data_IF_442158663541
#
_entry.id   IF_442158663541
#
_cell.length_a   1.000
_cell.length_b   1.000
_cell.length_c   1.000
_cell.angle_alpha   90.00
_cell.angle_beta   90.00
_cell.angle_gamma   90.00
#
_symmetry.space_group_name_H-M   'P 1'
#
loop_
_entity.id
_entity.type
_entity.pdbx_description
1 polymer ?
#
# COMPACT_ATOMS: atom_id res chain seq x y z
N UNK A 1 35.48 10.44 -14.61
CA UNK A 1 33.57 10.12 -14.40
C UNK A 1 33.71 9.23 -13.37
N UNK A 2 32.77 9.60 -11.79
CA UNK A 2 31.70 8.40 -11.64
C UNK A 2 31.12 7.71 -12.06
N UNK A 3 30.73 6.63 -12.74
CA UNK A 3 29.90 5.35 -13.18
C UNK A 3 28.85 5.86 -13.09
N UNK A 4 27.04 5.75 -13.69
CA UNK A 4 26.11 6.02 -13.01
C UNK A 4 25.61 4.99 -13.67
N UNK A 5 24.47 4.82 -13.42
CA UNK A 5 23.83 3.28 -13.50
C UNK A 5 22.43 4.10 -13.58
N UNK A 6 21.45 3.51 -14.53
CA UNK A 6 19.87 3.07 -14.73
C UNK A 6 19.27 1.88 -13.62
N UNK A 7 18.53 2.43 -13.12
CA UNK A 7 17.73 0.77 -12.64
C UNK A 7 17.29 -0.16 -13.46
N UNK A 8 17.52 -0.21 -14.64
CA UNK A 8 17.70 -1.55 -15.41
C UNK A 8 18.98 -1.96 -15.18
N UNK A 9 19.96 -1.59 -15.56
CA UNK A 9 21.63 -1.86 -15.05
C UNK A 9 22.01 -2.16 -14.26
N UNK A 10 21.50 -2.04 -12.97
CA UNK A 10 21.41 -2.17 -11.49
C UNK A 10 20.54 -3.57 -11.50
N UNK A 11 19.48 -3.98 -12.14
CA UNK A 11 18.77 -4.86 -12.28
C UNK A 11 19.29 -6.29 -12.65
N UNK A 12 20.16 -6.02 -13.72
CA UNK A 12 21.15 -6.77 -14.07
C UNK A 12 22.19 -6.96 -13.69
N UNK A 13 23.41 -6.21 -12.80
CA UNK A 13 24.03 -6.55 -12.45
C UNK A 13 23.90 -7.43 -10.76
N UNK A 14 22.48 -7.16 -10.32
CA UNK A 14 22.23 -7.79 -8.78
C UNK A 14 21.57 -9.12 -9.21
N UNK A 15 21.03 -9.20 -10.05
CA UNK A 15 20.63 -10.45 -10.75
C UNK A 15 19.03 -10.80 -10.03
N UNK A 16 17.73 -9.15 -9.73
CA UNK A 16 16.67 -8.96 -9.53
C UNK A 16 16.29 -8.53 -10.60
N UNK A 17 14.69 -8.72 -10.71
CA UNK A 17 14.08 -8.56 -11.49
C UNK A 17 13.86 -6.76 -11.67
N UNK A 18 13.67 -5.57 -12.87
CA UNK A 18 13.56 -4.36 -12.70
C UNK A 18 12.34 -4.10 -12.10
N UNK A 19 11.31 -4.75 -11.59
CA UNK A 19 10.20 -4.14 -10.77
C UNK A 19 10.48 -4.09 -9.15
N UNK A 20 11.28 -5.07 -8.84
CA UNK A 20 11.94 -5.32 -7.39
C UNK A 20 12.84 -4.52 -7.27
N UNK A 21 13.74 -3.89 -8.29
CA UNK A 21 14.71 -3.22 -7.99
C UNK A 21 13.92 -1.48 -7.85
N UNK A 22 12.70 -1.16 -8.72
CA UNK A 22 12.41 -0.12 -9.15
C UNK A 22 11.13 0.09 -7.43
N UNK A 23 10.57 -0.90 -6.85
CA UNK A 23 10.03 -0.94 -5.64
C UNK A 23 11.50 -0.46 -4.53
N UNK A 24 12.65 -1.23 -4.25
CA UNK A 24 13.46 -0.99 -3.25
C UNK A 24 13.92 0.49 -3.61
N UNK A 25 13.72 0.87 -4.71
CA UNK A 25 14.25 2.41 -4.68
C UNK A 25 13.15 3.38 -4.54
N UNK A 26 11.70 3.19 -4.19
CA UNK A 26 11.03 3.88 -3.51
C UNK A 26 10.89 3.99 -2.15
N UNK A 27 11.11 2.87 -1.67
CA UNK A 27 11.26 2.67 -0.23
C UNK A 27 12.51 2.90 0.26
N UNK A 28 13.34 2.95 0.14
CA UNK A 28 14.70 3.17 0.43
C UNK A 28 15.46 4.64 -0.01
N UNK A 29 15.50 5.31 -0.93
CA UNK A 29 14.93 6.58 -1.50
C UNK A 29 15.89 7.29 -0.84
N UNK A 30 15.74 7.63 0.91
CA UNK A 30 16.57 7.91 1.42
C UNK A 30 17.92 8.00 1.72
N UNK A 31 18.61 6.90 1.36
CA UNK A 31 19.65 5.97 2.13
C UNK A 31 20.65 6.00 0.47
N UNK A 32 20.05 5.98 -0.51
CA UNK A 32 20.22 5.68 -2.37
C UNK A 32 20.96 6.70 -2.75
N UNK A 33 22.51 6.37 -3.12
CA UNK A 33 23.40 7.64 -3.23
C UNK A 33 22.76 8.08 -4.82
N UNK A 34 22.06 9.05 -5.12
CA UNK A 34 22.02 9.91 -6.77
C UNK A 34 22.77 10.45 -6.76
N UNK A 35 22.76 10.49 -8.17
CA UNK A 35 23.12 11.54 -8.85
C UNK A 35 22.71 12.64 -10.34
N UNK A 36 21.96 13.50 -10.65
CA UNK A 36 21.70 13.99 -11.84
C UNK A 36 22.52 13.71 -13.10
N UNK A 37 22.74 13.16 -14.16
CA UNK A 37 23.28 13.49 -15.41
C UNK A 37 22.36 13.56 -16.42
N UNK A 38 22.53 14.67 -17.27
CA UNK A 38 21.51 15.16 -18.40
C UNK A 38 20.42 15.18 -17.87
N UNK A 39 19.80 16.19 -16.50
CA UNK A 39 18.37 15.49 -15.99
C UNK A 39 17.70 14.31 -15.56
N UNK A 40 18.54 13.32 -16.04
CA UNK A 40 17.87 12.04 -15.63
C UNK A 40 18.90 11.62 -13.92
N UNK A 41 17.95 10.98 -13.34
CA UNK A 41 18.39 10.60 -12.14
C UNK A 41 19.17 9.01 -12.49
N UNK A 42 20.49 9.28 -11.83
CA UNK A 42 21.01 7.74 -11.72
C UNK A 42 21.80 7.93 -10.50
N UNK A 43 22.07 6.09 -10.37
CA UNK A 43 22.38 5.57 -9.16
C UNK A 43 24.32 5.77 -9.28
N UNK A 44 24.75 5.92 -8.25
CA UNK A 44 26.23 5.56 -8.48
C UNK A 44 26.84 4.28 -8.24
N UNK A 45 27.94 3.99 -7.85
CA UNK A 45 28.40 2.76 -7.96
C UNK A 45 28.25 2.19 -6.52
N UNK A 46 28.32 2.70 -5.70
CA UNK A 46 27.60 2.91 -3.90
C UNK A 46 26.35 2.55 -3.64
N UNK A 47 25.26 2.95 -4.83
CA UNK A 47 24.28 2.65 -5.11
C UNK A 47 23.94 1.01 -5.13
N UNK A 48 24.81 0.39 -5.69
CA UNK A 48 24.72 -0.79 -6.28
C UNK A 48 24.96 -1.85 -4.98
N UNK A 49 25.75 -1.60 -4.31
CA UNK A 49 26.40 -1.70 -2.81
C UNK A 49 24.92 -2.42 -2.26
N UNK A 50 24.28 -0.92 -1.61
CA UNK A 50 23.45 -1.20 -1.42
C UNK A 50 22.05 -1.75 -1.50
N UNK A 51 22.23 -1.89 -3.09
CA UNK A 51 21.01 -2.57 -3.51
C UNK A 51 20.96 -4.15 -3.44
N UNK A 52 23.12 -4.48 -3.38
CA UNK A 52 22.84 -6.22 -2.99
C UNK A 52 22.68 -6.33 -1.88
N UNK A 53 23.15 -5.32 -0.76
CA UNK A 53 22.64 -5.51 0.69
C UNK A 53 21.00 -5.25 0.69
N UNK A 54 20.36 -4.93 0.16
CA UNK A 54 18.87 -4.88 -0.13
C UNK A 54 18.33 -6.28 -0.37
N UNK A 55 18.67 -6.87 -1.57
CA UNK A 55 18.39 -8.23 -1.85
C UNK A 55 18.46 -8.83 -1.03
N UNK A 56 20.12 -9.12 -0.87
CA UNK A 56 20.09 -10.28 0.75
C UNK A 56 19.09 -10.10 1.88
N UNK A 57 19.17 -8.65 2.40
CA UNK A 57 18.11 -9.11 3.75
C UNK A 57 17.18 -9.25 3.13
N UNK A 58 16.19 -9.10 1.48
CA UNK A 58 14.76 -9.41 1.13
C UNK A 58 14.59 -10.55 1.27
N UNK A 59 15.36 -11.52 -0.09
CA UNK A 59 15.90 -13.32 0.16
C UNK A 59 15.87 -13.71 1.62
N UNK A 60 16.31 -13.08 2.70
CA UNK A 60 16.66 -13.55 3.99
C UNK A 60 15.35 -13.02 4.45
N UNK A 61 13.76 -12.95 4.04
CA UNK A 61 12.48 -12.63 5.05
C UNK A 61 13.21 -11.56 6.03
N UNK A 62 14.10 -10.42 5.94
CA UNK A 62 14.40 -9.43 6.97
C UNK A 62 13.39 -8.46 7.25
N UNK A 63 12.93 -7.76 8.30
CA UNK A 63 12.02 -6.65 8.09
C UNK A 63 12.02 -5.74 7.66
N UNK A 64 11.56 -4.72 7.19
CA UNK A 64 11.86 -3.33 6.59
C UNK A 64 13.11 -2.16 7.14
N UNK A 65 12.21 -2.31 8.49
CA UNK A 65 13.53 -1.34 9.37
C UNK A 65 14.26 -1.54 9.78
N UNK A 66 14.89 -3.44 9.89
CA UNK A 66 16.02 -3.80 10.11
C UNK A 66 16.70 -3.47 9.08
N UNK A 67 16.33 -3.17 7.61
CA UNK A 67 17.07 -3.38 6.08
C UNK A 67 17.09 -1.72 6.49
N UNK A 68 16.54 -0.94 6.43
CA UNK A 68 16.64 0.72 7.10
C UNK A 68 17.88 1.05 7.82
N UNK A 69 17.75 0.33 8.85
CA UNK A 69 19.00 0.55 9.81
C UNK A 69 20.35 0.09 9.26
N UNK A 70 20.13 -1.02 9.03
CA UNK A 70 21.73 -1.57 8.30
C UNK A 70 21.88 -0.57 6.48
N UNK A 71 21.22 0.05 6.11
CA UNK A 71 21.78 0.70 5.03
C UNK A 71 22.03 2.60 6.14
N UNK A 72 21.42 2.37 7.08
CA UNK A 72 22.12 3.65 7.51
C UNK A 72 23.01 3.70 8.04
N UNK A 73 23.40 2.38 8.95
CA UNK A 73 24.66 2.16 8.88
C UNK A 73 26.24 1.82 7.80
N UNK A 74 25.92 1.54 6.74
CA UNK A 74 26.14 1.49 5.86
C UNK A 74 27.10 2.85 5.20
N UNK A 75 25.75 3.82 5.00
CA UNK A 75 25.77 5.46 4.92
C UNK A 75 27.12 6.02 5.75
N UNK A 76 27.09 5.81 6.86
CA UNK A 76 27.47 6.48 8.29
C UNK A 76 28.95 5.89 8.02
N UNK A 77 29.03 4.83 7.69
CA UNK A 77 30.45 3.83 7.15
C UNK A 77 31.70 4.51 6.46
N UNK A 78 30.47 4.97 5.43
CA UNK A 78 31.16 5.63 3.91
C UNK A 78 31.47 7.04 4.48
N UNK A 79 30.57 7.88 4.85
CA UNK A 79 31.18 9.18 5.69
C UNK A 79 32.40 9.20 6.21
N UNK A 80 32.82 8.16 7.00
CA UNK A 80 34.22 8.01 8.03
C UNK A 80 34.93 7.78 7.06
N UNK A 81 34.96 7.27 5.76
CA UNK A 81 36.54 6.99 5.12
C UNK A 81 37.09 8.53 4.41
N UNK A 82 38.26 8.88 4.76
CA UNK A 82 38.42 9.45 3.98
C UNK A 82 39.25 9.11 2.44
N UNK A 83 39.58 9.80 1.32
CA UNK A 83 38.91 9.07 0.05
C UNK A 83 40.90 8.62 -0.05
N UNK A 84 40.52 7.52 -0.47
CA UNK A 84 41.80 6.73 -0.66
C UNK A 84 42.04 6.84 -2.08
N UNK A 85 43.31 7.52 -2.44
CA UNK A 85 43.96 7.21 -3.66
C UNK A 85 44.59 5.88 -4.03
N UNK A 86 44.79 5.99 -5.27
CA UNK A 86 44.67 4.87 -5.75
C UNK A 86 46.19 3.67 -5.51
N UNK A 87 45.96 1.93 -5.12
CA UNK A 87 47.13 1.69 -5.04
C UNK A 87 46.32 -0.12 -5.38
N UNK A 88 47.06 -0.70 -6.37
CA UNK A 88 46.77 -1.77 -7.20
C UNK A 88 47.63 -2.92 -6.00
N UNK A 89 47.28 -3.79 -5.98
CA UNK A 89 47.62 -5.51 -6.07
C UNK A 89 46.98 -6.60 -6.33
N UNK A 90 47.65 -7.66 -6.93
CA UNK A 90 46.43 -9.12 -7.13
C UNK A 90 47.42 -10.07 -5.87
N UNK A 91 46.64 -11.31 -5.77
CA UNK A 91 45.82 -12.52 -4.86
C UNK A 91 46.58 -13.44 -4.28
N UNK A 92 45.90 -13.60 -2.89
CA UNK A 92 46.32 -15.30 -2.29
C UNK A 92 45.51 -15.23 -1.49
N UNK A 93 44.72 -16.88 -1.52
CA UNK A 93 43.69 -17.43 -1.12
C UNK A 93 44.69 -18.42 0.64
N UNK A 94 43.56 -19.38 0.28
CA UNK A 94 43.16 -19.27 2.39
C UNK A 94 44.01 -20.59 3.21
N UNK A 95 43.59 -20.28 4.56
CA UNK A 95 43.77 -21.46 5.44
C UNK A 95 42.57 -20.93 6.65
N UNK A 96 41.60 -21.67 6.76
CA UNK A 96 41.04 -22.29 8.51
C UNK A 96 42.17 -23.12 9.21
N UNK A 97 41.96 -23.49 10.40
CA UNK A 97 40.78 -23.29 11.44
C UNK A 97 41.05 -23.59 12.66
N UNK A 98 39.27 -23.68 13.09
CA UNK A 98 39.17 -24.29 14.81
C UNK A 98 39.61 -23.69 15.50
N UNK A 99 38.91 -23.83 16.86
CA UNK A 99 38.21 -25.05 17.94
C UNK A 99 38.30 -24.19 18.94
N UNK A 100 36.62 -24.93 19.98
CA UNK A 100 36.69 -24.56 21.17
C UNK A 100 36.68 -24.09 22.05
N UNK A 101 36.12 -23.34 23.16
CA UNK A 101 35.77 -24.63 24.15
C UNK A 101 34.38 -23.41 25.21
N UNK A 102 33.37 -24.63 25.93
CA UNK A 102 32.87 -23.99 26.78
C UNK A 102 33.75 -24.34 28.20
N UNK A 103 33.29 -23.55 29.27
CA UNK A 103 32.23 -24.37 30.12
C UNK A 103 31.26 -24.10 30.83
N UNK A 104 30.47 -25.00 31.67
CA UNK A 104 29.02 -25.03 32.65
C UNK A 104 30.05 -24.07 34.08
N UNK A 105 28.93 -23.87 35.09
CA UNK A 105 28.91 -24.44 36.32
C UNK A 105 28.14 -23.28 37.11
N UNK A 106 26.92 -24.31 37.74
CA UNK A 106 26.13 -24.15 39.31
C UNK A 106 24.72 -23.77 39.16
N UNK A 107 23.92 -24.23 39.34
CA UNK A 107 22.46 -23.85 39.79
C UNK A 107 22.61 -23.43 41.64
N UNK A 108 21.29 -23.21 41.83
CA UNK A 108 21.10 -22.83 43.21
C UNK A 108 19.35 -23.28 43.00
N UNK A 109 18.71 -24.30 44.51
CA UNK A 109 17.52 -24.39 44.76
C UNK A 109 16.91 -23.21 45.61
N UNK A 110 15.82 -22.57 45.36
CA UNK A 110 15.03 -21.87 46.27
C UNK A 110 13.62 -22.40 46.36
N UNK A 111 12.64 -22.31 46.95
CA UNK A 111 10.90 -23.06 46.84
C UNK A 111 10.17 -22.28 46.35
N UNK A 112 8.91 -22.37 45.79
CA UNK A 112 8.04 -21.52 45.57
C UNK A 112 7.20 -21.01 46.10
N UNK A 113 6.71 -19.77 46.12
CA UNK A 113 5.83 -18.52 46.97
C UNK A 113 4.54 -18.58 46.10
N UNK A 114 3.29 -19.35 46.21
CA UNK A 114 2.26 -19.14 45.73
C UNK A 114 2.15 -17.61 45.15
N UNK A 115 1.79 -17.56 44.01
CA UNK A 115 1.87 -16.06 42.68
C UNK A 115 0.09 -16.16 43.35
N UNK A 116 -0.06 -15.07 43.45
CA UNK A 116 -1.87 -14.44 43.15
C UNK A 116 -2.09 -14.82 41.46
N UNK A 117 -3.72 -15.03 41.65
CA UNK A 117 -3.69 -15.58 40.21
C UNK A 117 -4.59 -14.28 39.29
N UNK A 118 -4.50 -13.37 40.08
CA UNK A 118 -4.84 -11.69 39.89
C UNK A 118 -4.10 -11.37 38.75
N UNK A 119 -2.54 -11.60 38.64
CA UNK A 119 -1.74 -10.75 37.80
C UNK A 119 -1.63 -11.59 36.68
N UNK A 120 -2.10 -13.07 36.26
CA UNK A 120 -2.35 -13.55 35.09
C UNK A 120 -2.90 -13.07 33.96
N UNK A 121 -3.96 -12.11 34.68
CA UNK A 121 -5.39 -12.05 33.75
C UNK A 121 -4.95 -10.50 32.94
N UNK A 122 -4.66 -9.38 33.66
CA UNK A 122 -3.88 -8.37 33.13
C UNK A 122 -2.69 -8.59 32.43
N UNK A 123 -1.67 -9.98 32.43
CA UNK A 123 -0.74 -10.24 31.50
C UNK A 123 -1.16 -10.41 29.91
N UNK A 124 -2.78 -11.16 29.96
CA UNK A 124 -3.16 -11.93 29.08
C UNK A 124 -4.21 -10.73 28.06
N UNK A 125 -4.47 -9.65 29.01
CA UNK A 125 -5.35 -8.63 28.35
C UNK A 125 -4.00 -7.66 27.12
N UNK A 126 -2.96 -7.46 28.16
CA UNK A 126 -1.96 -6.80 27.51
C UNK A 126 -1.52 -7.62 26.09
N UNK A 127 -1.36 -8.84 26.33
CA UNK A 127 -1.25 -9.73 24.84
C UNK A 127 -1.86 -9.42 24.08
N UNK A 128 -2.98 -9.16 24.20
CA UNK A 128 -4.33 -9.15 23.35
C UNK A 128 -4.43 -7.65 22.39
N UNK A 129 -4.02 -6.85 23.58
CA UNK A 129 -4.37 -5.99 22.94
C UNK A 129 -3.14 -5.48 21.95
N UNK A 130 -2.49 -5.68 22.38
CA UNK A 130 -0.83 -5.91 21.33
C UNK A 130 -0.77 -6.51 19.83
N UNK A 131 -1.67 -7.54 19.82
CA UNK A 131 -1.59 -8.80 18.81
C UNK A 131 -2.87 -7.65 17.80
N UNK A 132 -4.00 -7.25 18.82
CA UNK A 132 -4.91 -6.53 17.88
C UNK A 132 -4.43 -5.35 17.55
N UNK A 133 -3.44 -4.23 18.08
CA UNK A 133 -2.89 -3.19 17.18
C UNK A 133 -1.65 -4.05 16.21
N UNK A 134 -1.24 -4.62 16.35
CA UNK A 134 -0.11 -5.20 14.89
C UNK A 134 -1.15 -5.50 13.96
N UNK A 135 -2.29 -6.56 13.89
CA UNK A 135 -3.15 -6.86 12.89
C UNK A 135 -3.93 -5.31 12.36
N UNK A 136 -4.26 -4.60 12.75
CA UNK A 136 -4.43 -3.13 12.51
C UNK A 136 -3.57 -2.56 11.73
N UNK A 137 -2.39 -2.90 12.23
CA UNK A 137 -1.25 -2.02 11.61
C UNK A 137 -0.95 -2.92 10.31
N UNK A 138 -1.04 -4.31 10.04
CA UNK A 138 -1.25 -5.10 8.69
C UNK A 138 -2.54 -4.73 8.14
N UNK A 139 -3.41 -4.33 8.67
CA UNK A 139 -4.88 -4.53 7.91
C UNK A 139 -4.97 -2.83 6.86
N UNK A 140 -4.36 -1.84 7.47
CA UNK A 140 -3.56 -0.49 7.02
C UNK A 140 -2.88 -0.78 5.90
N UNK A 141 -1.24 -1.22 5.92
CA UNK A 141 -0.62 -1.75 5.05
C UNK A 141 -1.28 -2.30 3.93
N UNK A 142 -1.83 -3.46 3.86
CA UNK A 142 -2.24 -4.23 2.83
C UNK A 142 -3.44 -3.42 2.04
N UNK A 143 -3.73 -2.34 2.62
CA UNK A 143 -5.21 -1.64 2.05
C UNK A 143 -4.58 -0.28 0.99
N UNK A 144 -2.95 -0.44 1.67
CA UNK A 144 -2.42 1.06 0.89
C UNK A 144 -1.86 0.60 -0.51
N UNK A 145 -2.31 -0.69 -1.21
CA UNK A 145 -1.74 -1.03 -2.62
C UNK A 145 -2.91 -1.45 -3.62
N UNK A 146 -3.50 -0.63 -4.54
CA UNK A 146 -3.84 -1.26 -5.03
C UNK A 146 -3.16 -1.74 -6.67
N UNK A 147 -2.52 -2.40 -6.53
CA UNK A 147 -1.28 -2.90 -7.34
C UNK A 147 -2.15 -3.49 -8.86
N UNK A 148 -3.61 -3.98 -8.55
CA UNK A 148 -4.25 -5.05 -9.29
C UNK A 148 -4.88 -3.85 -10.26
N UNK A 149 -4.84 -1.92 -10.23
CA UNK A 149 -5.27 -1.76 -10.95
C UNK A 149 -4.37 -1.31 -12.34
N UNK A 150 -3.26 -1.38 -11.94
CA UNK A 150 -2.36 -0.63 -12.51
C UNK A 150 -1.88 -1.03 -13.77
N UNK A 151 -1.75 -2.92 -13.07
CA UNK A 151 -1.56 -3.54 -14.15
C UNK A 151 -2.22 -3.80 -15.94
N UNK A 152 -3.92 -3.75 -15.65
CA UNK A 152 -5.45 -3.39 -15.88
C UNK A 152 -4.99 -2.12 -16.60
N UNK A 153 -4.45 -0.84 -16.64
CA UNK A 153 -4.13 0.21 -17.28
C UNK A 153 -3.34 0.23 -18.33
N UNK A 154 -1.66 -0.11 -17.96
CA UNK A 154 -0.31 -0.45 -18.78
C UNK A 154 -1.19 -1.83 -20.51
N UNK A 155 -1.67 -2.25 -19.72
CA UNK A 155 -2.33 -3.16 -20.96
C UNK A 155 -3.40 -2.42 -22.40
N UNK A 156 -4.49 -1.84 -21.20
CA UNK A 156 -5.47 -0.47 -22.46
C UNK A 156 -4.37 0.17 -23.14
N UNK A 157 -3.19 1.04 -22.70
CA UNK A 157 -2.69 1.49 -23.38
C UNK A 157 -1.66 1.35 -24.42
N UNK A 158 -1.28 -0.07 -24.13
CA UNK A 158 -0.17 -1.02 -24.71
C UNK A 158 -1.22 -1.34 -26.82
N UNK A 159 -2.46 -1.91 -26.16
CA UNK A 159 -3.28 -2.13 -27.27
C UNK A 159 -3.99 -1.02 -28.22
N UNK A 160 -3.57 -0.08 -27.62
CA UNK A 160 -4.63 1.51 -28.41
C UNK A 160 -3.33 1.72 -29.44
N UNK A 161 -1.60 1.30 -28.67
CA UNK A 161 -0.73 1.92 -29.74
C UNK A 161 -0.65 0.99 -30.44
N UNK A 162 -0.77 -0.60 -31.19
CA UNK A 162 -0.50 -1.48 -31.73
C UNK A 162 -1.52 -1.29 -33.07
N UNK A 163 -3.04 -0.70 -32.85
CA UNK A 163 -3.67 -0.29 -33.33
C UNK A 163 -3.39 1.02 -34.45
N UNK A 164 -2.96 1.58 -34.47
CA UNK A 164 -1.87 3.24 -35.01
C UNK A 164 -1.21 2.83 -35.75
N UNK A 165 -0.05 1.81 -35.75
CA UNK A 165 0.53 1.18 -36.63
C UNK A 165 0.52 0.56 -38.09
N UNK A 166 -0.26 0.17 -38.05
CA UNK A 166 -0.32 -1.06 -39.35
C UNK A 166 -1.10 -0.23 -40.43
N UNK A 167 -1.58 0.72 -40.62
CA UNK A 167 -2.33 2.03 -41.50
C UNK A 167 -0.82 2.61 -42.30
N UNK A 168 0.15 2.26 -42.18
CA UNK A 168 0.91 3.38 -42.75
C UNK A 168 2.21 2.33 -43.80
N UNK A 169 1.46 2.08 -45.16
CA UNK A 169 2.41 1.72 -46.04
C UNK A 169 1.17 1.51 -47.53
N UNK A 170 0.74 2.16 -48.36
CA UNK A 170 1.23 2.50 -49.41
C UNK A 170 0.26 3.46 -50.30
N UNK A 171 0.97 3.72 -51.18
CA UNK A 171 0.38 5.14 -52.61
C UNK A 171 -0.25 6.34 -52.34
N UNK A 172 0.11 7.23 -52.52
CA UNK A 172 -0.35 8.76 -53.11
C UNK A 172 -1.69 8.87 -53.78
N UNK A 173 -1.94 9.82 -54.32
CA UNK A 173 -3.14 10.72 -53.53
C UNK A 173 -4.26 10.45 -54.32
N UNK A 174 -5.45 10.97 -53.46
CA UNK A 174 -6.60 11.51 -54.29
C UNK A 174 -6.76 12.17 -52.53
N UNK A 175 -7.69 13.35 -52.85
CA UNK A 175 -8.07 14.71 -51.99
C UNK A 175 -9.45 13.18 -51.67
N UNK A 176 -9.54 12.61 -50.48
CA UNK A 176 -10.55 12.04 -49.89
C UNK A 176 -11.21 12.46 -48.35
N UNK A 177 -12.52 12.32 -48.35
CA UNK A 177 -12.75 13.45 -47.54
C UNK A 177 -12.87 12.43 -46.03
N UNK A 178 -11.95 11.12 -45.96
CA UNK A 178 -12.10 10.19 -44.91
C UNK A 178 -10.86 10.72 -43.94
N UNK A 179 -9.44 11.55 -44.37
CA UNK A 179 -8.64 11.88 -43.52
C UNK A 179 -9.44 13.06 -42.02
N UNK A 180 -10.45 13.65 -42.36
CA UNK A 180 -11.45 14.75 -41.38
C UNK A 180 -12.00 13.64 -40.37
N UNK A 181 -12.21 12.50 -40.53
CA UNK A 181 -12.99 11.72 -39.51
C UNK A 181 -11.70 11.17 -38.47
N UNK A 182 -10.54 10.53 -39.31
CA UNK A 182 -9.40 10.32 -38.06
C UNK A 182 -8.92 11.28 -37.51
N UNK A 183 -9.09 12.67 -38.04
CA UNK A 183 -8.20 13.52 -37.35
C UNK A 183 -9.12 14.13 -36.07
N UNK A 184 -10.70 14.13 -36.16
CA UNK A 184 -11.49 14.08 -35.21
C UNK A 184 -11.70 13.05 -33.99
N UNK A 185 -11.20 11.62 -34.84
CA UNK A 185 -11.71 10.60 -33.64
C UNK A 185 -10.14 10.80 -32.64
N UNK A 186 -8.85 11.24 -33.33
CA UNK A 186 -7.25 12.03 -32.62
C UNK A 186 -7.88 12.42 -31.46
N UNK A 187 -8.15 13.36 -31.97
CA UNK A 187 -8.61 14.88 -31.37
C UNK A 187 -9.14 14.34 -29.97
N UNK A 188 -10.62 13.52 -29.98
CA UNK A 188 -11.27 13.56 -28.92
C UNK A 188 -10.47 12.21 -28.27
N UNK A 189 -10.02 11.66 -28.19
CA UNK A 189 -8.84 10.28 -27.74
C UNK A 189 -7.96 11.31 -27.18
N UNK A 190 -7.44 12.21 -27.72
CA UNK A 190 -6.12 13.01 -26.27
C UNK A 190 -6.89 13.56 -25.49
N UNK A 191 -8.15 14.06 -25.41
CA UNK A 191 -8.75 15.01 -24.96
C UNK A 191 -9.60 14.00 -23.64
N UNK A 192 -9.76 12.84 -24.18
CA UNK A 192 -10.08 11.66 -23.38
C UNK A 192 -8.94 11.21 -22.21
N UNK A 193 -7.69 11.19 -22.77
CA UNK A 193 -6.96 10.66 -22.15
C UNK A 193 -6.07 11.99 -20.97
N UNK A 194 -6.01 13.18 -21.41
CA UNK A 194 -5.65 14.02 -20.34
C UNK A 194 -6.83 14.01 -19.15
N UNK A 195 -8.18 13.98 -19.52
CA UNK A 195 -8.72 13.96 -18.42
C UNK A 195 -9.19 12.82 -17.09
N UNK A 196 -8.59 11.81 -17.50
CA UNK A 196 -8.41 10.32 -16.81
C UNK A 196 -6.94 11.02 -16.11
N UNK A 197 -5.62 11.43 -16.75
CA UNK A 197 -4.02 11.99 -16.01
C UNK A 197 -5.28 12.90 -14.70
N UNK A 198 -5.45 14.03 -15.02
CA UNK A 198 -6.32 15.02 -13.84
C UNK A 198 -6.75 14.24 -12.88
N UNK A 199 -7.32 13.33 -13.12
CA UNK A 199 -8.10 12.72 -12.23
C UNK A 199 -7.03 11.62 -11.05
N UNK A 200 -6.59 10.84 -11.67
CA UNK A 200 -5.41 10.32 -11.19
C UNK A 200 -4.21 11.29 -9.97
N UNK A 201 -4.15 12.21 -10.83
CA UNK A 201 -3.82 13.36 -9.96
C UNK A 201 -4.01 14.07 -8.85
N UNK A 202 -5.69 14.20 -8.79
CA UNK A 202 -6.35 14.89 -7.61
C UNK A 202 -6.80 13.69 -6.73
N UNK A 203 -6.75 12.15 -7.18
CA UNK A 203 -6.60 11.16 -6.42
C UNK A 203 -5.55 10.86 -5.64
N UNK A 204 -4.31 11.29 -5.43
CA UNK A 204 -3.08 11.58 -5.29
C UNK A 204 -2.63 12.21 -4.35
N UNK A 205 -3.61 13.27 -4.51
CA UNK A 205 -3.65 14.79 -4.15
C UNK A 205 -4.31 15.11 -3.21
N UNK A 206 -5.11 14.25 -2.00
CA UNK A 206 -5.86 14.12 -0.92
C UNK A 206 -4.97 14.20 -0.12
N UNK A 207 -3.73 14.90 0.69
CA UNK A 207 -3.34 14.66 2.17
C UNK A 207 -4.33 15.35 3.19
N UNK A 208 -5.03 16.23 3.27
CA UNK A 208 -5.49 17.13 4.11
C UNK A 208 -6.45 16.94 5.10
N UNK A 209 -6.74 15.13 5.60
CA UNK A 209 -7.06 15.06 6.60
C UNK A 209 -5.68 14.70 7.78
N UNK A 210 -4.66 14.76 7.44
CA UNK A 210 -3.46 14.64 8.55
C UNK A 210 -3.34 15.42 9.60
N UNK A 211 -4.33 16.63 9.68
CA UNK A 211 -4.30 17.50 11.05
C UNK A 211 -4.81 16.78 12.06
N UNK A 212 -6.02 15.99 12.30
CA UNK A 212 -6.60 15.77 13.10
C UNK A 212 -5.65 14.33 14.02
N UNK A 213 -5.35 13.62 13.07
CA UNK A 213 -4.41 12.48 13.41
C UNK A 213 -3.33 12.67 13.96
N UNK A 214 -2.44 13.85 13.68
CA UNK A 214 -1.80 14.38 15.13
C UNK A 214 -1.76 14.93 16.20
N UNK A 215 -3.10 14.98 16.50
CA UNK A 215 -3.52 15.34 17.59
C UNK A 215 -3.99 14.29 18.40
N UNK A 216 -4.25 13.24 17.88
CA UNK A 216 -4.68 11.68 18.88
C UNK A 216 -3.15 11.08 19.06
N UNK A 217 -2.79 11.42 18.39
CA UNK A 217 -0.96 10.66 18.23
C UNK A 217 -0.39 11.32 19.90
N UNK A 218 -0.54 12.66 19.59
CA UNK A 218 0.08 13.61 20.80
C UNK A 218 -0.61 12.98 21.79
N UNK A 219 -1.92 13.66 22.27
CA UNK A 219 -2.38 12.55 23.19
C UNK A 219 -2.53 11.94 23.56
N UNK A 220 -2.29 10.79 23.04
CA UNK A 220 -2.01 8.97 23.34
C UNK A 220 -0.86 8.95 24.14
N UNK A 221 0.35 9.61 23.23
CA UNK A 221 1.60 9.66 24.07
C UNK A 221 1.76 10.27 25.18
N UNK A 222 1.11 11.66 25.73
CA UNK A 222 0.58 12.17 26.88
C UNK A 222 0.21 11.14 27.71
N UNK A 223 -0.35 10.49 27.62
CA UNK A 223 -1.91 9.51 28.34
C UNK A 223 -0.08 8.03 28.39
N UNK A 224 0.55 7.78 27.66
CA UNK A 224 1.57 6.67 28.26
C UNK A 224 2.54 7.63 29.16
N UNK A 225 2.96 8.55 28.88
CA UNK A 225 4.08 9.27 29.03
C UNK A 225 3.65 9.24 31.15
N UNK A 226 2.20 9.83 31.46
CA UNK A 226 1.66 9.65 32.19
C UNK A 226 1.15 8.48 32.91
N UNK A 227 0.98 7.29 32.58
CA UNK A 227 0.64 6.17 32.90
C UNK A 227 2.10 5.59 33.52
N UNK A 228 3.11 5.34 32.56
CA UNK A 228 4.26 5.02 33.05
C UNK A 228 5.06 5.97 34.60
N UNK A 229 4.89 7.25 34.57
CA UNK A 229 5.01 7.83 35.79
C UNK A 229 4.28 7.19 36.94
N UNK A 230 3.31 7.02 36.59
CA UNK A 230 2.25 6.38 38.11
C UNK A 230 2.78 4.90 38.23
N UNK A 231 3.42 4.32 37.40
CA UNK A 231 3.50 2.96 37.86
C UNK A 231 4.71 2.89 38.41
N UNK A 232 5.86 3.74 37.97
CA UNK A 232 6.94 4.00 38.75
C UNK A 232 7.00 5.01 39.98
N UNK A 233 6.09 5.19 40.29
CA UNK A 233 5.67 5.88 41.75
C UNK A 233 4.77 4.68 42.67
N UNK A 234 3.88 3.50 41.63
CA UNK A 234 3.37 3.19 42.49
C UNK A 234 4.44 1.61 43.11
N UNK A 235 5.56 1.93 42.29
CA UNK A 235 6.59 0.61 42.46
C UNK A 235 7.77 0.93 43.88
N UNK A 236 8.14 3.04 43.51
CA UNK A 236 8.65 3.07 44.91
C UNK A 236 7.84 2.74 46.16
N UNK A 237 6.96 3.39 45.52
CA UNK A 237 5.87 2.83 47.45
C UNK A 237 5.98 1.80 48.17
N UNK A 238 5.95 0.55 47.13
CA UNK A 238 5.73 -0.58 47.24
C UNK A 238 7.21 -1.51 47.83
N UNK A 239 8.48 -0.81 47.35
CA UNK A 239 9.50 -0.80 48.19
C UNK A 239 9.71 -0.40 49.42
N UNK A 240 8.85 0.95 49.74
CA UNK A 240 9.02 2.05 50.88
C UNK A 240 8.19 0.71 52.09
N UNK A 241 6.68 0.34 51.50
CA UNK A 241 6.03 -0.60 52.43
C UNK A 241 6.64 -1.85 52.58
N UNK A 242 7.64 -2.51 51.48
CA UNK A 242 7.94 -3.64 51.87
C UNK A 242 9.57 -3.29 52.74
N UNK A 243 10.24 -2.10 52.90
CA UNK A 243 11.32 -1.94 53.94
C UNK A 243 10.48 -1.36 55.54
N UNK A 244 9.36 -0.97 55.65
CA UNK A 244 8.68 -1.06 56.87
C UNK A 244 8.08 -2.26 57.19
N UNK A 245 7.78 -3.12 56.35
CA UNK A 245 7.29 -4.41 56.80
C UNK A 245 8.93 -5.21 57.88
N UNK A 246 9.82 -5.31 56.45
CA UNK A 246 11.16 -5.61 57.37
C UNK A 246 11.64 -4.81 58.76
N UNK A 247 11.68 -3.90 58.81
CA UNK A 247 11.83 -2.74 59.83
C UNK A 247 10.80 -3.25 61.02
N UNK A 248 9.66 -3.59 61.00
CA UNK A 248 9.11 -4.30 62.02
C UNK A 248 9.06 -5.30 62.61
N UNK A 249 9.80 -6.05 61.51
CA UNK A 249 10.12 -7.87 61.71
C UNK A 249 11.48 -7.65 62.61
N UNK A 250 12.33 -6.89 62.13
CA UNK A 250 13.38 -6.43 63.08
C UNK A 250 13.19 -6.06 64.60
N UNK A 251 12.15 -5.25 64.76
CA UNK A 251 11.51 -4.52 65.88
C UNK A 251 11.17 -5.62 66.40
N UNK A 252 10.17 -6.67 66.46
CA UNK A 252 9.51 -7.52 66.94
C UNK A 252 10.87 -8.28 67.42
N UNK A 253 11.63 -8.96 66.41
CA UNK A 253 13.23 -9.48 66.96
C UNK A 253 13.40 -9.15 68.07
N UNK A 254 14.12 -7.42 68.26
CA UNK A 254 14.82 -7.21 69.20
C UNK A 254 13.83 -7.38 70.62
N UNK A 255 12.78 -7.43 70.17
CA UNK A 255 11.79 -6.97 71.86
C UNK A 255 11.48 -8.41 72.34
N UNK A 256 11.56 -9.21 71.36
CA UNK A 256 11.71 -10.64 71.77
C UNK A 256 13.11 -10.93 72.42
N UNK A 257 14.05 -10.76 72.12
CA UNK A 257 15.19 -10.75 72.50
C UNK A 257 15.52 -10.10 73.47
N UNK A 258 15.33 -9.27 74.17
CA UNK A 258 15.40 -8.06 75.64
C UNK A 258 14.33 -8.76 76.87
N UNK A 259 12.72 -9.26 75.78
CA UNK A 259 12.10 -10.31 76.80
C UNK A 259 12.30 -11.63 77.14
N UNK A 260 13.47 -12.03 76.41
CA UNK A 260 14.26 -13.27 76.79
C UNK A 260 15.49 -13.18 77.84
N UNK A 261 16.18 -11.68 77.65
CA UNK A 261 17.36 -11.37 78.34
C UNK A 261 16.43 -10.75 79.63
N UNK A 262 15.71 -10.15 80.15
CA UNK A 262 14.94 -10.18 80.99
C UNK A 262 14.43 -11.09 81.95
N UNK A 263 14.08 -12.41 80.92
CA UNK A 263 13.85 -13.26 81.60
C UNK A 263 14.66 -14.28 82.74
N UNK A 264 15.73 -14.23 81.85
CA UNK A 264 16.96 -15.06 82.14
C UNK A 264 17.57 -14.08 83.79
N UNK A 265 17.63 -12.97 83.38
CA UNK A 265 18.41 -11.99 84.48
C UNK A 265 17.50 -11.88 85.56
N UNK A 266 15.88 -11.91 85.18
CA UNK A 266 14.82 -12.35 86.61
C UNK A 266 15.06 -13.76 86.97
N UNK A 267 15.47 -14.71 86.02
CA UNK A 267 15.43 -16.30 86.55
C UNK A 267 16.96 -16.34 87.17
N UNK A 268 17.99 -15.42 87.09
CA UNK A 268 19.34 -15.49 87.37
C UNK A 268 19.25 -14.62 89.01
N UNK A 269 18.19 -13.94 89.37
CA UNK A 269 18.28 -13.07 90.53
C UNK A 269 17.61 -13.93 91.40
N UNK A 270 16.46 -14.69 90.93
CA UNK A 270 15.18 -15.32 92.21
C UNK A 270 16.42 -16.78 92.18
N UNK A 271 16.96 -16.95 91.66
CA UNK A 271 18.24 -18.36 91.95
C UNK A 271 19.27 -17.58 93.29
N UNK A 272 19.71 -16.39 92.71
CA UNK A 272 20.86 -15.73 94.02
C UNK A 272 19.90 -15.55 95.00
N UNK A 273 18.40 -14.75 95.53
CA UNK A 273 18.02 -14.42 96.24
C UNK A 273 17.36 -15.69 97.40
N UNK A 274 17.41 -17.10 96.49
CA UNK A 274 16.39 -18.27 97.22
C UNK A 274 18.33 -18.90 97.47
N UNK A 275 19.40 -18.23 97.10
CA UNK A 275 20.86 -18.67 97.81
C UNK A 275 21.22 -17.76 98.61
N UNK A 276 20.28 -16.67 99.33
CA UNK A 276 20.74 -15.28 100.35
C UNK A 276 20.21 -15.31 101.15
N UNK A 277 18.93 -15.54 101.15
CA UNK A 277 17.69 -15.24 102.40
C UNK A 277 17.46 -16.32 102.97
N UNK A 278 18.88 -16.60 104.40
CA UNK A 278 18.09 -16.92 105.68
C UNK A 278 17.99 -15.37 106.61
N UNK A 279 16.79 -15.24 107.20
CA UNK A 279 16.46 -13.82 108.13
C UNK A 279 16.41 -13.00 107.71
N UNK A 280 14.76 -12.37 107.96
CA UNK A 280 14.81 -10.48 108.26
C UNK A 280 14.17 -9.95 107.17
N UNK A 281 13.18 -8.62 107.45
CA UNK A 281 11.85 -9.10 107.19
C UNK A 281 11.09 -7.66 105.58
N UNK A 282 10.38 -8.29 105.05
CA UNK A 282 8.95 -7.74 104.66
C UNK A 282 9.13 -6.15 103.88
N UNK A 283 10.19 -6.53 102.59
CA UNK A 283 9.08 -5.53 101.41
C UNK A 283 8.98 -6.53 101.15
N UNK A 284 7.91 -6.64 100.38
CA UNK A 284 6.94 -7.37 99.26
C UNK A 284 7.90 -7.24 97.96
N UNK A 285 9.27 -7.80 97.51
CA UNK A 285 9.76 -8.33 96.56
C UNK A 285 8.45 -8.39 95.22
N UNK A 286 7.46 -9.04 95.41
CA UNK A 286 6.67 -8.94 94.30
C UNK A 286 5.81 -8.11 94.26
N UNK A 287 5.80 -6.91 95.24
CA UNK A 287 5.20 -5.84 95.13
C UNK A 287 5.94 -4.25 93.71
N UNK A 288 7.52 -4.51 94.29
CA UNK A 288 8.36 -3.73 93.76
C UNK A 288 8.92 -5.05 92.10
N UNK A 289 8.62 -5.92 91.84
CA UNK A 289 8.58 -6.46 90.59
C UNK A 289 6.81 -6.24 89.77
N UNK A 290 5.97 -5.99 90.39
CA UNK A 290 4.80 -5.36 89.92
C UNK A 290 5.20 -4.29 89.30
N UNK A 291 5.47 -2.94 90.05
CA UNK A 291 5.99 -1.86 89.73
C UNK A 291 6.94 -1.55 88.66
N UNK A 292 8.09 -2.37 88.26
CA UNK A 292 8.47 -2.35 87.36
C UNK A 292 7.77 -2.82 86.13
N UNK A 293 7.28 -4.28 85.98
CA UNK A 293 6.67 -4.44 84.95
C UNK A 293 5.44 -3.58 84.62
N UNK A 294 4.48 -3.05 85.66
CA UNK A 294 4.18 -2.02 85.29
C UNK A 294 4.57 -0.94 84.71
N UNK A 295 5.58 -0.36 85.37
CA UNK A 295 6.06 1.21 84.54
C UNK A 295 7.23 0.57 83.03
N UNK A 296 7.60 -0.45 83.32
CA UNK A 296 8.09 -1.04 81.47
C UNK A 296 6.99 -0.78 81.26
N UNK A 297 5.63 -1.26 80.89
CA UNK A 297 4.24 -1.57 80.46
C UNK A 297 3.63 -0.57 80.05
N UNK A 298 4.03 0.41 80.63
CA UNK A 298 3.50 2.24 80.82
C UNK A 298 4.10 2.82 79.82
N UNK A 299 5.77 2.40 79.87
CA UNK A 299 6.75 3.12 78.83
C UNK A 299 6.76 2.72 77.59
N UNK A 300 6.46 1.18 77.59
CA UNK A 300 6.09 0.74 76.00
C UNK A 300 4.90 1.33 75.26
N UNK A 301 3.92 1.06 75.94
CA UNK A 301 2.65 1.53 75.75
C UNK A 301 2.18 2.75 74.63
N UNK A 302 3.14 3.80 75.24
CA UNK A 302 3.15 5.16 74.21
C UNK A 302 3.64 4.70 72.02
N UNK A 303 4.61 4.19 72.54
CA UNK A 303 5.78 3.65 71.47
C UNK A 303 4.77 2.32 70.72
N UNK A 304 3.98 1.85 70.82
CA UNK A 304 3.14 0.60 70.45
C UNK A 304 1.71 0.86 69.75
N UNK A 305 0.78 2.28 70.70
CA UNK A 305 0.19 2.96 70.35
C UNK A 305 0.22 3.38 69.15
N UNK A 306 1.48 4.32 69.17
CA UNK A 306 1.84 5.22 68.23
C UNK A 306 1.73 4.53 66.65
N UNK A 307 2.62 3.25 67.16
CA UNK A 307 3.01 2.57 65.68
C UNK A 307 1.64 2.51 64.65
N UNK A 308 0.53 1.44 65.78
CA UNK A 308 -0.60 1.17 65.42
C UNK A 308 -1.46 1.79 65.42
N UNK A 309 -1.05 3.46 65.36
CA UNK A 309 -2.25 4.75 64.91
C UNK A 309 -1.38 4.86 63.18
N UNK A 310 0.18 5.25 63.06
CA UNK A 310 0.78 5.00 61.53
C UNK A 310 0.17 3.93 60.66
N UNK A 311 0.24 2.98 61.30
CA UNK A 311 0.06 1.63 60.78
C UNK A 311 -1.21 1.52 60.27
N UNK A 312 -2.64 1.93 60.66
CA UNK A 312 -3.57 2.35 60.16
C UNK A 312 -4.27 3.39 59.47
N UNK A 313 -3.13 4.39 59.78
CA UNK A 313 -2.97 5.94 58.49
C UNK A 313 -2.96 5.03 56.95
N UNK A 314 -1.68 4.69 57.21
CA UNK A 314 -1.43 3.61 56.28
C UNK A 314 -1.86 2.97 55.38
N UNK A 315 -2.53 1.84 56.58
CA UNK A 315 -3.72 1.19 55.96
C UNK A 315 -5.19 2.05 55.02
N UNK A 316 -5.26 3.15 55.53
CA UNK A 316 -6.52 4.08 54.77
C UNK A 316 -5.81 4.46 53.72
N UNK A 317 -4.75 5.16 54.14
CA UNK A 317 -4.36 5.84 52.62
C UNK A 317 -3.86 4.27 51.21
N UNK A 318 -3.57 3.25 51.85
CA UNK A 318 -3.51 2.64 50.64
C UNK A 318 -5.03 1.75 50.55
N UNK A 319 -6.27 2.08 50.99
CA UNK A 319 -7.36 2.01 50.50
C UNK A 319 -7.54 2.35 49.34
N UNK A 320 -7.88 4.24 50.03
CA UNK A 320 -8.09 5.02 48.89
C UNK A 320 -7.11 5.37 47.72
N UNK A 321 -5.90 5.17 47.67
CA UNK A 321 -5.09 4.89 46.50
C UNK A 321 -5.39 3.61 46.21
N UNK A 322 -5.93 2.13 46.02
CA UNK A 322 -5.85 1.50 45.49
C UNK A 322 -8.03 1.63 45.11
N UNK A 323 -8.64 2.67 45.11
CA UNK A 323 -9.67 3.30 44.78
C UNK A 323 -9.58 3.88 43.76
N UNK A 324 -8.44 5.10 43.95
CA UNK A 324 -8.25 6.06 42.93
C UNK A 324 -7.57 4.86 41.54
N UNK A 325 -6.59 3.94 41.60
CA UNK A 325 -6.03 3.02 40.82
C UNK A 325 -6.78 1.88 40.07
N UNK A 326 -8.16 1.99 40.50
CA UNK A 326 -9.53 1.09 40.48
C UNK A 326 -10.40 2.18 38.87
N UNK A 327 -10.29 3.47 39.82
CA UNK A 327 -11.27 4.25 38.79
C UNK A 327 -10.33 4.99 37.88
N UNK A 328 -8.81 4.91 37.91
CA UNK A 328 -8.13 5.30 36.85
C UNK A 328 -7.92 4.34 35.73
N UNK A 329 -8.31 3.06 35.99
CA UNK A 329 -8.41 1.77 34.65
C UNK A 329 -9.50 1.38 34.25
N UNK A 330 -10.63 2.48 35.02
CA UNK A 330 -12.14 2.11 34.57
C UNK A 330 -11.77 3.50 33.40
N UNK A 331 -11.64 4.70 33.65
CA UNK A 331 -11.66 5.83 32.64
C UNK A 331 -10.48 5.39 31.47
N UNK A 332 -8.93 4.59 31.89
CA UNK A 332 -8.62 3.88 30.90
C UNK A 332 -9.53 3.27 29.93
N UNK A 333 -10.08 2.44 30.57
CA UNK A 333 -11.12 1.22 29.60
C UNK A 333 -11.85 1.81 28.73
N UNK A 334 -12.78 3.13 29.65
CA UNK A 334 -13.42 3.86 28.84
C UNK A 334 -13.02 4.80 27.47
N UNK A 335 -11.88 4.86 27.38
CA UNK A 335 -11.08 5.68 26.82
C UNK A 335 -10.31 4.84 25.74
N UNK A 336 -10.45 4.04 25.85
CA UNK A 336 -9.53 2.68 24.88
C UNK A 336 -11.07 2.32 24.15
N UNK A 337 -12.30 2.28 24.64
CA UNK A 337 -13.46 2.09 23.83
C UNK A 337 -13.44 3.19 23.35
N UNK A 338 -13.67 4.59 23.63
CA UNK A 338 -14.11 5.54 22.56
C UNK A 338 -13.29 5.53 21.64
N UNK A 339 -12.03 5.27 21.45
CA UNK A 339 -11.13 5.19 20.79
C UNK A 339 -11.39 4.69 19.39
N UNK A 340 -11.52 2.97 20.13
CA UNK A 340 -11.87 2.35 19.21
C UNK A 340 -13.01 2.69 18.25
N UNK A 341 -14.12 3.07 18.76
CA UNK A 341 -15.79 3.91 18.15
C UNK A 341 -15.25 4.59 17.16
N UNK A 342 -14.21 5.49 17.74
CA UNK A 342 -14.17 6.57 16.72
C UNK A 342 -13.27 6.47 15.22
N UNK A 343 -12.12 5.17 15.76
CA UNK A 343 -11.59 4.95 14.59
C UNK A 343 -12.57 3.69 13.80
N UNK A 344 -13.42 2.94 14.33
CA UNK A 344 -14.79 2.61 13.37
C UNK A 344 -15.31 3.10 12.35
N UNK A 345 -16.17 4.44 13.25
CA UNK A 345 -16.64 5.11 12.96
C UNK A 345 -15.86 6.79 11.37
N UNK A 346 -14.44 6.68 12.05
CA UNK A 346 -13.82 7.27 10.60
C UNK A 346 -13.73 6.24 9.78
N UNK A 347 -13.29 5.09 9.31
CA UNK A 347 -13.08 3.89 8.43
C UNK A 347 -14.53 3.77 8.02
N UNK A 348 -15.48 3.85 8.83
CA UNK A 348 -16.91 4.03 8.03
C UNK A 348 -17.12 4.96 6.80
N UNK A 349 -17.05 6.49 7.70
CA UNK A 349 -17.21 7.76 6.88
C UNK A 349 -16.51 7.70 5.47
N UNK A 350 -15.28 7.27 5.98
CA UNK A 350 -13.71 7.16 4.30
C UNK A 350 -14.37 6.15 3.82
N UNK A 351 -15.01 4.79 3.90
CA UNK A 351 -15.33 4.26 3.17
C UNK A 351 -16.64 4.48 2.34
N UNK A 352 -17.53 5.11 2.74
CA UNK A 352 -19.05 5.79 2.73
C UNK A 352 -18.69 6.76 1.03
N UNK A 353 -17.83 7.88 1.68
CA UNK A 353 -17.20 8.77 0.53
C UNK A 353 -16.73 8.59 -0.64
N UNK A 354 -15.62 7.10 -0.70
CA UNK A 354 -15.20 6.66 -1.12
C UNK A 354 -16.28 5.70 -2.23
N UNK A 355 -17.19 5.04 -1.41
CA UNK A 355 -17.96 4.28 -2.14
C UNK A 355 -18.91 5.29 -3.26
N UNK A 356 -19.28 6.28 -2.69
CA UNK A 356 -20.00 7.46 -3.22
C UNK A 356 -18.96 8.08 -4.25
N UNK A 357 -17.66 8.08 -4.51
CA UNK A 357 -16.91 8.85 -5.45
C UNK A 357 -16.83 8.01 -6.54
N UNK A 358 -16.98 6.59 -6.23
CA UNK A 358 -16.54 5.60 -7.49
C UNK A 358 -17.58 5.39 -8.21
N UNK A 359 -18.79 5.68 -7.19
CA UNK A 359 -20.54 5.53 -7.79
C UNK A 359 -20.62 6.56 -8.80
N UNK A 360 -20.54 7.70 -8.66
CA UNK A 360 -20.37 8.88 -9.46
C UNK A 360 -19.52 9.19 -10.88
N UNK A 361 -18.47 7.99 -10.63
CA UNK A 361 -17.48 8.00 -11.74
C UNK A 361 -17.80 6.84 -12.57
N UNK A 362 -18.67 5.82 -12.22
CA UNK A 362 -18.86 4.68 -13.02
C UNK A 362 -20.29 5.40 -13.15
N UNK A 363 -21.41 6.08 -13.08
CA UNK A 363 -22.37 6.76 -13.47
C UNK A 363 -21.68 7.80 -14.66
N UNK A 364 -20.42 8.50 -14.42
CA UNK A 364 -20.24 9.08 -15.70
C UNK A 364 -19.67 8.90 -16.77
N UNK A 365 -19.23 6.97 -16.00
CA UNK A 365 -18.59 6.58 -17.33
C UNK A 365 -19.90 5.84 -18.45
N UNK A 366 -20.50 5.21 -17.93
CA UNK A 366 -21.65 5.10 -17.81
C UNK A 366 -22.36 5.57 -19.26
N UNK A 367 -22.51 6.57 -18.41
CA UNK A 367 -23.32 7.97 -19.71
C UNK A 367 -22.66 7.90 -20.76
N UNK A 368 -21.15 8.09 -20.98
CA UNK A 368 -19.67 8.42 -21.98
C UNK A 368 -20.49 6.65 -23.01
N UNK A 369 -20.36 5.81 -22.19
CA UNK A 369 -20.48 4.37 -22.71
C UNK A 369 -21.76 4.50 -23.49
N UNK A 370 -22.84 4.97 -22.91
CA UNK A 370 -24.44 5.01 -24.09
C UNK A 370 -24.13 6.07 -24.95
N UNK A 371 -23.59 7.38 -24.79
CA UNK A 371 -22.94 8.33 -26.18
C UNK A 371 -22.65 7.75 -27.10
N UNK A 372 -21.28 6.80 -27.08
CA UNK A 372 -20.43 6.33 -27.78
C UNK A 372 -20.90 5.17 -28.64
N UNK A 373 -22.35 4.40 -27.56
CA UNK A 373 -22.80 3.39 -28.25
C UNK A 373 -23.89 4.15 -29.30
N UNK A 374 -24.57 4.95 -29.17
CA UNK A 374 -25.37 6.06 -29.71
C UNK A 374 -24.61 6.46 -31.48
N UNK A 375 -23.18 6.88 -31.10
CA UNK A 375 -22.76 7.01 -32.21
C UNK A 375 -22.15 6.49 -33.25
N UNK A 376 -21.90 4.91 -32.54
CA UNK A 376 -21.34 4.05 -33.41
C UNK A 376 -22.62 3.64 -33.89
N UNK A 377 -23.65 3.92 -33.30
CA UNK A 377 -24.86 3.22 -34.29
C UNK A 377 -25.24 4.29 -35.48
N UNK A 378 -25.34 5.76 -35.46
CA UNK A 378 -25.56 6.28 -35.94
C UNK A 378 -24.51 6.53 -37.55
N UNK A 379 -23.25 6.10 -37.30
CA UNK A 379 -22.40 5.47 -38.05
C UNK A 379 -22.48 4.63 -39.25
N UNK A 380 -23.16 3.58 -38.42
CA UNK A 380 -23.31 2.04 -39.14
C UNK A 380 -24.57 2.43 -39.85
N UNK A 381 -25.63 3.42 -39.44
CA UNK A 381 -26.99 3.80 -40.45
C UNK A 381 -26.23 4.81 -41.43
N UNK A 382 -24.93 5.44 -41.17
CA UNK A 382 -24.63 6.50 -42.79
C UNK A 382 -24.16 5.45 -43.52
N UNK A 383 -23.02 4.53 -43.04
CA UNK A 383 -22.40 3.07 -43.71
C UNK A 383 -23.19 3.01 -44.38
N UNK A 384 -24.78 1.90 -44.07
CA UNK A 384 -25.46 1.66 -44.94
C UNK A 384 -26.21 2.61 -45.70
N UNK A 385 -26.54 3.61 -45.35
CA UNK A 385 -27.44 4.62 -46.72
C UNK A 385 -26.07 4.87 -47.80
N UNK A 386 -25.12 5.24 -47.26
CA UNK A 386 -24.02 5.82 -48.29
C UNK A 386 -23.80 3.97 -49.42
N UNK A 387 -23.64 2.50 -48.47
CA UNK A 387 -23.53 1.57 -49.59
C UNK A 387 -24.47 1.66 -50.61
N UNK A 388 -25.78 1.87 -50.30
CA UNK A 388 -27.41 2.04 -50.62
C UNK A 388 -26.64 2.91 -51.91
N UNK A 389 -26.23 3.82 -51.78
CA UNK A 389 -26.17 5.26 -52.70
C UNK A 389 -25.17 4.74 -53.67
N UNK A 390 -23.92 4.21 -53.43
CA UNK A 390 -22.54 4.55 -54.26
C UNK A 390 -23.26 2.92 -55.38
N UNK A 391 -23.79 1.95 -54.74
CA UNK A 391 -23.93 0.67 -55.54
C UNK A 391 -24.71 1.15 -56.51
N UNK A 392 -26.33 1.83 -55.92
CA UNK A 392 -26.90 2.24 -57.25
C UNK A 392 -26.56 3.61 -57.82
N UNK A 393 -25.93 4.24 -57.58
CA UNK A 393 -25.19 5.09 -58.73
C UNK A 393 -24.29 4.25 -59.73
N UNK A 394 -23.15 3.75 -59.46
CA UNK A 394 -22.57 2.47 -60.44
C UNK A 394 -23.47 1.37 -60.59
N UNK A 395 -24.63 1.25 -60.76
CA UNK A 395 -25.24 0.31 -61.26
C UNK A 395 -25.85 1.03 -62.42
N UNK A 396 -26.08 2.29 -62.00
CA UNK A 396 -27.39 2.90 -62.53
C UNK A 396 -26.39 3.56 -64.27
N UNK A 397 -25.30 4.00 -64.25
CA UNK A 397 -24.12 4.44 -64.99
C UNK A 397 -23.72 2.86 -65.65
N UNK A 398 -23.49 1.91 -65.21
CA UNK A 398 -23.13 1.16 -65.88
C UNK A 398 -24.14 0.24 -67.09
N UNK A 399 -25.99 0.44 -66.05
CA UNK A 399 -27.03 0.18 -66.73
C UNK A 399 -27.10 1.12 -68.11
N UNK A 400 -27.07 2.41 -67.87
CA UNK A 400 -26.85 3.22 -69.20
C UNK A 400 -25.74 3.44 -70.54
N UNK A 401 -24.71 2.81 -69.63
CA UNK A 401 -23.62 2.55 -70.32
C UNK A 401 -23.98 1.56 -71.61
N UNK A 402 -24.09 0.70 -70.92
CA UNK A 402 -24.97 -0.97 -71.81
C UNK A 402 -25.68 -0.72 -72.68
N UNK A 403 -26.93 -0.07 -72.29
CA UNK A 403 -28.02 0.39 -72.81
C UNK A 403 -27.65 1.31 -73.84
N UNK A 404 -27.03 2.34 -73.94
CA UNK A 404 -26.17 2.98 -75.15
C UNK A 404 -25.30 2.24 -75.80
N UNK A 405 -24.62 1.55 -75.72
CA UNK A 405 -23.71 0.12 -76.16
C UNK A 405 -24.47 -0.34 -77.00
N UNK A 406 -25.79 -0.94 -76.48
CA UNK A 406 -26.65 -1.81 -77.50
C UNK A 406 -27.64 -0.70 -78.57
N UNK A 407 -28.05 0.19 -78.30
CA UNK A 407 -28.09 1.03 -79.40
C UNK A 407 -27.37 1.72 -80.39
N UNK A 408 -26.07 2.11 -79.68
CA UNK A 408 -25.17 2.35 -80.85
C UNK A 408 -24.80 0.96 -82.06
N UNK A 409 -24.95 0.30 -81.44
CA UNK A 409 -24.69 -1.08 -81.97
C UNK A 409 -26.14 -1.77 -82.75
N UNK A 410 -27.16 -1.77 -82.32
CA UNK A 410 -28.35 -1.85 -83.14
C UNK A 410 -28.11 -0.92 -84.11
N UNK A 411 -27.74 0.59 -84.08
CA UNK A 411 -28.19 1.59 -85.27
C UNK A 411 -27.04 1.56 -86.28
N UNK A 412 -25.89 1.01 -85.91
CA UNK A 412 -24.74 0.81 -86.51
C UNK A 412 -25.28 -0.74 -87.73
N UNK A 413 -25.74 -1.59 -87.34
CA UNK A 413 -26.09 -2.82 -87.88
C UNK A 413 -27.63 -2.43 -88.92
N UNK A 414 -28.13 -1.65 -88.39
CA UNK A 414 -29.47 -0.55 -89.32
C UNK A 414 -28.92 0.14 -90.58
N UNK A 415 -28.08 0.91 -90.08
CA UNK A 415 -27.30 1.83 -91.13
C UNK A 415 -26.30 0.67 -91.91
N UNK A 416 -25.58 -0.07 -92.00
CA UNK A 416 -25.00 -0.99 -92.43
C UNK A 416 -25.84 -1.23 -93.53
N UNK A 417 -27.41 -2.16 -93.35
CA UNK A 417 -28.47 -3.13 -93.72
C UNK A 417 -29.18 -1.69 -94.92
N UNK A 418 -29.58 -0.23 -94.36
CA UNK A 418 -29.54 0.58 -94.96
C UNK A 418 -28.55 0.74 -96.70
N UNK A 419 -27.26 0.82 -96.16
CA UNK A 419 -26.69 0.76 -97.36
C UNK A 419 -26.24 -0.30 -98.20
N UNK A 420 -26.63 -1.42 -97.60
CA UNK A 420 -26.82 -2.51 -98.74
C UNK A 420 -27.64 -2.35 -99.28
N UNK A 421 -29.22 -2.08 -98.96
CA UNK A 421 -30.14 -2.42 -99.76
C UNK A 421 -30.07 -1.08 -100.53
N UNK A 422 -29.68 0.34 -100.07
CA UNK A 422 -29.22 1.23 -101.09
C UNK A 422 -28.50 0.52 -102.27
N UNK A 423 -27.47 -0.13 -102.13
CA UNK A 423 -26.68 -0.50 -103.04
C UNK A 423 -27.50 -1.27 -104.28
N UNK A 424 -28.05 -2.43 -103.44
CA UNK A 424 -28.76 -3.29 -103.93
C UNK A 424 -30.02 -2.83 -105.17
N UNK A 425 -30.73 -1.77 -104.51
CA UNK A 425 -31.41 -1.26 -105.39
C UNK A 425 -31.01 -0.24 -106.33
N UNK A 426 -29.89 0.32 -106.27
CA UNK A 426 -29.39 1.43 -107.48
C UNK A 426 -28.70 -0.01 -108.36
N UNK A 427 -28.19 -1.00 -108.30
CA UNK A 427 -27.76 -1.91 -109.07
C UNK A 427 -29.12 -2.69 -109.83
N UNK A 428 -30.07 -2.58 -109.00
CA UNK A 428 -31.42 -3.08 -109.86
C UNK A 428 -32.00 -2.14 -110.89
N UNK A 429 -31.89 -0.80 -111.01
CA UNK A 429 -32.25 0.57 -111.14
C UNK A 429 -31.53 0.54 -112.51
N UNK A 430 -30.22 0.03 -112.50
CA UNK A 430 -28.85 0.24 -113.48
C UNK A 430 -29.60 -1.03 -114.69
N UNK A 431 -29.59 -2.17 -114.11
CA UNK A 431 -30.26 -3.15 -114.88
C UNK A 431 -31.64 -3.23 -115.54
N UNK A 432 -32.62 -2.14 -114.66
CA UNK A 432 -33.87 -2.24 -115.52
C UNK A 432 -33.58 -1.16 -116.55
N UNK A 433 -32.89 -0.18 -116.49
CA UNK A 433 -32.73 0.88 -117.33
C UNK A 433 -31.51 0.36 -118.40
N UNK A 434 -31.14 -0.54 -118.36
CA UNK A 434 -30.33 -1.38 -118.73
C UNK A 434 -31.14 -2.31 -120.40
N UNK A 435 -32.10 -3.26 -119.55
CA UNK A 435 -33.02 -3.51 -120.28
C UNK A 435 -33.71 -2.57 -121.10
N UNK A 436 -33.97 -1.68 -120.35
CA UNK A 436 -35.10 -0.43 -121.33
C UNK A 436 -34.49 0.21 -122.68
N UNK A 437 -33.00 0.13 -122.23
CA UNK A 437 -32.28 0.44 -123.64
C UNK A 437 -32.13 -0.43 -124.55
N UNK A 438 -31.89 -1.76 -124.05
CA UNK A 438 -31.52 -3.05 -125.30
C UNK A 438 -33.52 -2.72 -125.81
N UNK A 439 -34.35 -2.87 -125.16
CA UNK A 439 -35.92 -2.81 -125.34
C UNK A 439 -36.16 -1.92 -126.62
N UNK A 440 -35.40 -0.40 -126.23
CA UNK A 440 -35.76 0.77 -127.44
C UNK A 440 -34.77 0.25 -128.41
N UNK A 441 -33.58 -0.18 -128.47
CA UNK A 441 -32.72 -0.65 -129.43
C UNK A 441 -33.67 -1.75 -130.18
N UNK A 442 -34.12 -2.44 -129.54
CA UNK A 442 -34.78 -3.25 -130.69
C UNK A 442 -36.21 -2.84 -131.14
N UNK A 443 -36.84 -1.99 -130.30
CA UNK A 443 -37.75 -1.22 -131.26
C UNK A 443 -37.71 -0.43 -132.40
N UNK A 444 -36.52 0.32 -131.99
CA UNK A 444 -36.35 0.70 -133.23
C UNK A 444 -35.46 0.33 -134.91
N UNK A 445 -34.81 -1.14 -134.30
CA UNK A 445 -34.14 -1.68 -135.36
C UNK A 445 -35.44 -2.69 -136.17
N UNK A 446 -36.86 -3.08 -135.45
CA UNK A 446 -37.65 -2.93 -135.89
C UNK A 446 -38.83 -1.74 -137.07
N UNK A 447 -38.39 -0.33 -136.50
CA UNK A 447 -39.16 0.41 -137.49
C UNK A 447 -39.98 0.96 -136.25
N UNK A 448 -40.88 0.65 -135.09
CA UNK A 448 -41.26 1.15 -133.90
C UNK A 448 -41.15 2.29 -133.98
N UNK A 449 -41.39 3.29 -133.83
CA UNK A 449 -41.15 4.37 -133.07
C UNK A 449 -40.82 4.36 -131.56
N UNK A 450 -39.67 5.21 -130.80
CA UNK A 450 -39.50 4.78 -129.49
C UNK A 450 -39.78 6.19 -128.63
N UNK A 451 -40.89 5.86 -127.93
CA UNK A 451 -41.54 7.10 -127.26
C UNK A 451 -40.25 7.63 -126.02
N UNK A 452 -39.80 8.48 -126.13
CA UNK A 452 -38.64 9.19 -125.41
C UNK A 452 -39.33 9.70 -124.35
#
# INVERSE_FOLDING_TARGET
>A
MKRSYKLTEIAGKIGKTRASVVEWSNHFREFLPIVAVDGSLRYTEEAIEMFRAIARMKDANKPLKFIKEQLQEMRDKEALSPPKEIQTTPPETPASPASSTAPAISGSNLPPLAVNKSNAQFSNDTIELRNSVQLLKQKIESNKTPEKLKDYTDNLNQKASIASVTAGRASSPALDPSNFQLDLLTHKFTELSAMVHSLMQKVIKTPEQTSKEESLVTTVEALDTRYHSVSDEIADLRNEIQGLAQAQEQAQKQAQELAQEQAQVQAQVQAQVQAQVQDQPEISEADLKNEILSAATELLRPQVEGVSEEVQMLGNRCDALTEEVTELSSVNQILVNKIAELIEQDIRSEIATTIELLHRQFEGASLKVKGLQNVIQAIQQQIQEASEQDVKGELLIATTELLNQQYEGVTGEVNQLKEEWNKKYDDMFQKMTAQQRLLDKIAEFLGYPVIN
#
